data_IF_670551364778
#
_entry.id   IF_670551364778
#
_cell.length_a   1.000
_cell.length_b   1.000
_cell.length_c   1.000
_cell.angle_alpha   90.00
_cell.angle_beta   90.00
_cell.angle_gamma   90.00
#
_symmetry.space_group_name_H-M   'P 1'
#
loop_
_entity.id
_entity.type
_entity.pdbx_description
1 polymer ?
#
# COMPACT_ATOMS: atom_id res chain seq x y z
N UNK A 1 15.61 -16.77 -6.00
CA UNK A 1 15.88 -16.46 -7.82
C UNK A 1 14.91 -15.68 -8.14
N UNK A 2 14.81 -14.18 -8.89
CA UNK A 2 13.82 -13.77 -9.44
C UNK A 2 14.59 -12.85 -10.94
N UNK A 3 14.75 -13.79 -11.84
CA UNK A 3 15.36 -13.22 -12.84
C UNK A 3 14.41 -12.83 -13.72
N UNK A 4 12.77 -12.98 -13.84
CA UNK A 4 12.01 -12.32 -14.22
C UNK A 4 11.54 -10.96 -13.57
N UNK A 5 12.08 -10.78 -12.52
CA UNK A 5 11.36 -9.63 -11.64
C UNK A 5 12.11 -8.51 -12.18
N UNK A 6 11.08 -7.49 -12.40
CA UNK A 6 11.53 -6.01 -12.51
C UNK A 6 11.42 -5.19 -11.42
N UNK A 7 12.23 -4.47 -10.92
CA UNK A 7 12.21 -3.75 -9.80
C UNK A 7 11.60 -2.28 -9.89
N UNK A 8 11.77 -1.63 -11.36
CA UNK A 8 11.57 -0.63 -11.78
C UNK A 8 9.17 -0.51 -11.71
N UNK A 9 9.18 -1.70 -12.16
CA UNK A 9 8.00 -2.05 -12.41
C UNK A 9 6.97 -2.38 -11.29
N UNK A 10 7.87 -3.13 -10.56
CA UNK A 10 7.24 -3.64 -9.10
C UNK A 10 7.30 -1.85 -8.35
N UNK A 11 8.18 -1.28 -8.11
CA UNK A 11 7.86 0.22 -7.19
C UNK A 11 6.64 0.67 -8.18
N UNK A 12 6.90 1.06 -9.44
CA UNK A 12 6.29 2.38 -9.68
C UNK A 12 4.54 1.32 -9.46
N UNK A 13 4.24 0.37 -9.39
CA UNK A 13 3.25 -0.55 -9.07
C UNK A 13 3.21 -0.04 -7.57
N UNK A 14 4.12 -0.37 -6.39
CA UNK A 14 3.74 -0.37 -4.90
C UNK A 14 3.44 1.04 -5.06
N UNK A 15 4.38 2.44 -5.72
CA UNK A 15 3.36 3.30 -5.69
C UNK A 15 1.88 3.60 -6.01
N UNK A 16 1.59 3.39 -7.36
CA UNK A 16 0.18 3.61 -7.19
C UNK A 16 -1.09 2.65 -6.22
N UNK A 17 -0.37 1.69 -5.90
CA UNK A 17 -1.14 0.85 -4.91
C UNK A 17 -1.03 1.52 -3.07
N UNK A 18 -0.14 2.05 -3.33
CA UNK A 18 -0.31 2.76 -2.03
C UNK A 18 -1.04 3.68 -1.57
N UNK A 19 -1.13 4.78 -2.97
CA UNK A 19 -2.27 5.88 -3.17
C UNK A 19 -3.60 5.53 -3.06
N UNK A 20 -3.41 4.45 -3.86
CA UNK A 20 -5.05 3.96 -4.18
C UNK A 20 -5.69 3.76 -2.68
N UNK A 21 -4.69 2.76 -2.46
CA UNK A 21 -4.84 1.95 -0.92
C UNK A 21 -5.29 2.93 0.48
N UNK A 22 -4.72 4.09 0.26
CA UNK A 22 -4.87 5.22 1.48
C UNK A 22 -5.99 5.85 1.12
N UNK A 23 -6.15 6.63 -0.54
CA UNK A 23 -7.50 6.92 -0.65
C UNK A 23 -8.57 6.28 -0.43
N UNK A 24 -8.50 5.16 -0.67
CA UNK A 24 -10.24 4.25 -1.35
C UNK A 24 -10.48 3.67 0.58
N UNK A 25 -9.08 3.90 1.53
CA UNK A 25 -9.72 3.96 2.72
C UNK A 25 -9.90 5.12 3.90
N UNK A 26 -9.29 6.18 3.08
CA UNK A 26 -10.10 7.44 3.45
C UNK A 26 -11.29 8.13 2.99
N UNK A 27 -11.61 7.25 1.76
CA UNK A 27 -13.05 7.44 1.43
C UNK A 27 -14.06 6.31 1.86
N UNK A 28 -14.09 5.39 2.36
CA UNK A 28 -14.42 4.22 2.65
C UNK A 28 -14.91 3.27 1.83
N UNK A 29 -14.18 3.50 0.66
CA UNK A 29 -14.15 2.35 -0.29
C UNK A 29 -13.87 1.29 -0.71
N UNK A 30 -14.79 0.29 0.37
CA UNK A 30 -14.66 -1.42 0.87
C UNK A 30 -14.48 -1.96 -0.57
N UNK A 31 -14.70 -1.47 -1.74
CA UNK A 31 -14.95 -2.41 -2.98
C UNK A 31 -13.82 -2.63 -3.58
N UNK A 32 -13.14 -1.52 -3.78
CA UNK A 32 -11.88 -1.11 -4.25
C UNK A 32 -10.48 -1.81 -3.20
N UNK A 33 -10.80 -1.75 -2.55
CA UNK A 33 -9.62 -2.33 -1.52
C UNK A 33 -9.84 -3.76 -1.62
N UNK A 34 -11.35 -4.45 -1.27
CA UNK A 34 -11.02 -5.86 -1.27
C UNK A 34 -10.43 -6.06 -2.22
N UNK A 35 -10.06 -5.84 -3.64
CA UNK A 35 -9.04 -6.33 -4.89
C UNK A 35 -7.53 -6.17 -4.62
N UNK A 36 -7.22 -5.75 -3.58
CA UNK A 36 -5.72 -4.94 -2.93
C UNK A 36 -5.23 -5.55 -2.08
N UNK A 37 -5.95 -6.07 -0.82
CA UNK A 37 -5.67 -6.33 0.14
C UNK A 37 -5.99 -7.86 0.41
N UNK A 38 -4.69 -8.71 1.43
CA UNK A 38 -5.18 -10.05 1.71
C UNK A 38 -6.76 -9.78 2.73
N UNK A 39 -7.09 -10.95 2.86
CA UNK A 39 -8.24 -11.26 3.44
C UNK A 39 -8.30 -10.67 4.91
N UNK A 40 -7.28 -10.83 5.29
CA UNK A 40 -6.81 -10.68 7.01
C UNK A 40 -6.50 -9.06 6.95
N UNK A 41 -5.74 -8.43 5.90
CA UNK A 41 -5.14 -6.85 5.92
C UNK A 41 -6.91 -6.37 5.61
N UNK A 42 -7.85 -7.01 4.87
CA UNK A 42 -9.27 -5.73 4.46
C UNK A 42 -10.20 -6.03 5.60
N UNK A 43 -9.74 -7.10 6.78
CA UNK A 43 -10.93 -7.03 7.75
C UNK A 43 -10.21 -6.40 9.02
N UNK A 44 -9.31 -5.86 8.70
CA UNK A 44 -8.95 -4.61 9.70
C UNK A 44 -9.21 -3.50 8.96
N UNK A 45 -8.55 -3.51 7.91
CA UNK A 45 -9.24 -1.91 7.13
C UNK A 45 -10.53 -1.71 7.16
N UNK A 46 -11.85 -2.70 6.89
CA UNK A 46 -13.20 -2.62 7.06
C UNK A 46 -13.37 -2.25 8.26
N UNK A 47 -12.72 -3.24 10.01
CA UNK A 47 -13.70 -2.88 10.57
C UNK A 47 -13.36 -0.75 10.90
N UNK A 48 -12.03 -0.33 10.81
CA UNK A 48 -10.88 0.70 10.79
C UNK A 48 -12.15 2.04 10.55
N UNK A 49 -12.66 0.97 8.88
CA UNK A 49 -13.71 1.85 8.31
C UNK A 49 -15.36 2.34 8.66
N UNK A 50 -15.89 1.21 9.52
CA UNK A 50 -17.19 0.93 9.61
C UNK A 50 -17.35 1.92 11.39
N UNK A 51 -15.72 1.62 11.92
CA UNK A 51 -15.79 2.53 13.26
C UNK A 51 -15.35 3.80 12.67
N UNK A 52 -15.42 4.46 11.77
CA UNK A 52 -15.05 5.63 11.05
C UNK A 52 -13.82 6.16 11.64
N UNK A 53 -12.80 5.87 11.69
CA UNK A 53 -11.15 5.79 12.05
C UNK A 53 -10.73 6.20 10.28
N UNK A 54 -11.72 7.05 9.25
CA UNK A 54 -10.97 7.54 8.21
C UNK A 54 -10.41 8.90 8.16
N UNK A 55 -9.74 9.52 7.15
CA UNK A 55 -9.73 11.03 7.27
C UNK A 55 -9.57 11.31 5.93
N UNK A 56 -10.75 11.63 5.47
CA UNK A 56 -11.36 12.09 3.84
C UNK A 56 -10.73 13.36 4.09
N UNK A 57 -10.58 14.03 4.71
CA UNK A 57 -9.89 15.39 4.85
C UNK A 57 -8.53 15.73 4.20
N UNK A 58 -7.46 14.65 4.14
CA UNK A 58 -6.00 14.54 3.99
C UNK A 58 -5.85 14.61 2.54
N UNK A 59 -4.87 14.55 1.77
CA UNK A 59 -4.73 14.71 0.21
C UNK A 59 -3.24 14.22 0.43
N UNK A 60 -2.44 13.48 -0.61
CA UNK A 60 -1.14 13.71 -0.90
C UNK A 60 -0.67 14.77 -1.42
N UNK A 61 0.76 15.34 -0.65
CA UNK A 61 1.36 16.39 -1.33
C UNK A 61 2.67 15.84 -2.13
N UNK A 62 3.13 14.47 -1.59
CA UNK A 62 4.55 13.86 -2.18
C UNK A 62 4.63 12.52 -1.81
N UNK A 63 4.78 11.60 -2.44
CA UNK A 63 4.68 10.15 -1.88
C UNK A 63 6.00 9.32 -2.96
N UNK A 64 7.13 8.98 -2.24
CA UNK A 64 8.04 8.58 -2.30
C UNK A 64 8.32 7.30 -2.10
N UNK A 65 9.28 6.67 -3.06
CA UNK A 65 9.92 5.30 -1.93
C UNK A 65 11.06 5.35 -1.22
N UNK A 66 11.33 4.56 0.08
CA UNK A 66 12.94 5.23 0.64
C UNK A 66 13.69 3.86 0.40
N UNK A 67 13.16 3.05 0.60
CA UNK A 67 13.91 1.29 0.08
C UNK A 67 13.15 0.45 -0.29
N UNK A 68 13.47 -0.62 -0.33
CA UNK A 68 13.27 -1.78 -0.25
C UNK A 68 13.95 -2.51 0.66
N UNK A 69 12.59 -2.96 2.09
CA UNK A 69 13.90 -3.21 3.26
C UNK A 69 13.83 -4.84 3.33
N UNK A 70 12.69 -5.34 2.80
CA UNK A 70 12.99 -7.13 3.08
C UNK A 70 12.84 -7.75 1.74
N UNK A 71 13.20 -8.82 1.47
CA UNK A 71 12.35 -9.67 0.55
C UNK A 71 12.27 -11.03 0.48
N UNK A 72 11.24 -11.44 0.99
CA UNK A 72 11.37 -13.20 1.34
C UNK A 72 10.50 -13.53 0.86
N UNK A 73 10.74 -15.06 0.42
CA UNK A 73 10.36 -16.23 -0.20
C UNK A 73 10.16 -17.41 0.33
N UNK A 74 8.68 -17.88 0.82
CA UNK A 74 8.31 -18.57 1.81
C UNK A 74 7.54 -19.32 1.49
N UNK A 75 7.27 -20.43 1.14
CA UNK A 75 5.81 -21.54 0.96
C UNK A 75 5.80 -21.25 -0.81
N UNK A 76 6.51 -21.02 -1.72
CA UNK A 76 6.38 -20.50 -2.83
C UNK A 76 5.49 -19.09 -3.31
N UNK A 77 5.48 -17.95 -1.94
CA UNK A 77 4.96 -17.05 -1.71
C UNK A 77 6.17 -15.81 -2.21
N UNK A 78 5.98 -14.62 -2.78
CA UNK A 78 7.17 -13.90 -2.72
C UNK A 78 6.76 -12.44 -1.59
N UNK A 79 7.72 -12.62 -1.06
CA UNK A 79 6.60 -10.89 -0.04
C UNK A 79 7.95 -10.17 0.14
N UNK A 80 7.67 -8.96 -0.15
CA UNK A 80 8.64 -7.38 -0.10
C UNK A 80 8.05 -6.60 0.04
N UNK A 81 8.96 -6.29 1.26
CA UNK A 81 8.62 -4.99 2.50
C UNK A 81 9.04 -3.82 1.77
N UNK A 82 8.67 -2.50 1.49
CA UNK A 82 9.10 -1.19 1.37
C UNK A 82 8.72 -0.21 2.25
N UNK A 83 9.99 0.52 2.38
CA UNK A 83 9.60 2.16 3.32
C UNK A 83 9.35 2.89 2.44
N UNK A 84 8.14 3.86 2.61
CA UNK A 84 7.09 4.35 1.94
C UNK A 84 7.58 5.64 2.41
N UNK A 85 7.81 7.09 2.34
CA UNK A 85 7.84 8.48 2.74
C UNK A 85 6.70 8.82 1.93
N UNK A 86 5.45 9.67 3.09
CA UNK A 86 4.66 10.41 1.95
C UNK A 86 4.69 11.70 2.74
N UNK A 87 4.10 12.82 2.32
CA UNK A 87 3.62 13.85 2.76
C UNK A 87 2.26 14.11 2.34
N UNK A 88 1.51 14.43 3.18
CA UNK A 88 -0.08 14.86 3.30
C UNK A 88 -0.41 16.30 3.84
N UNK A 89 -1.56 16.38 3.08
CA UNK A 89 -1.89 17.91 3.44
C UNK A 89 -3.50 17.50 4.02
N UNK A 90 -4.06 18.61 4.69
CA UNK A 90 -5.57 18.67 5.77
C UNK A 90 -6.20 19.76 4.95
N UNK A 91 -7.28 19.50 4.39
CA UNK A 91 -8.30 20.32 3.26
C UNK A 91 -7.77 21.58 2.68
N UNK A 92 -6.77 21.17 1.83
CA UNK A 92 -6.34 21.53 0.90
C UNK A 92 -5.32 23.04 2.03
N UNK A 93 -4.84 22.31 2.65
CA UNK A 93 -4.18 23.71 3.31
C UNK A 93 -2.62 23.12 3.32
N UNK A 94 -2.14 23.47 1.93
CA UNK A 94 -0.11 23.46 2.28
C UNK A 94 0.62 23.59 3.12
N UNK A 95 0.17 24.49 4.14
CA UNK A 95 0.50 25.10 5.14
C UNK A 95 0.57 23.84 6.31
N UNK A 96 -0.55 23.11 6.44
CA UNK A 96 -0.69 21.85 7.37
C UNK A 96 0.25 20.43 6.81
N UNK A 97 1.00 20.68 6.01
CA UNK A 97 1.91 18.91 5.47
C UNK A 97 2.49 18.17 6.75
N UNK A 98 1.95 17.13 6.97
CA UNK A 98 2.45 16.11 8.02
C UNK A 98 3.51 15.33 6.99
N UNK A 99 4.85 14.81 7.85
CA UNK A 99 5.22 13.91 7.09
C UNK A 99 4.98 12.33 7.52
N UNK A 100 5.08 11.30 6.67
CA UNK A 100 4.94 10.22 7.61
C UNK A 100 5.49 8.85 6.89
N UNK A 101 5.99 7.91 7.96
CA UNK A 101 7.03 6.87 7.29
C UNK A 101 6.07 5.32 7.45
N UNK A 102 5.99 4.88 6.45
CA UNK A 102 5.00 3.37 6.71
C UNK A 102 6.16 2.72 6.06
N UNK A 103 5.83 1.05 6.41
CA UNK A 103 6.94 -0.23 6.25
C UNK A 103 5.07 -0.72 5.80
N UNK A 104 5.12 -1.40 4.62
CA UNK A 104 4.47 -2.39 4.09
C UNK A 104 4.81 -3.39 3.35
N UNK A 105 4.10 -4.41 3.54
CA UNK A 105 4.76 -5.46 2.95
C UNK A 105 3.39 -5.82 1.87
N UNK A 106 4.20 -6.48 0.49
CA UNK A 106 3.22 -6.59 -0.59
C UNK A 106 3.38 -8.31 -0.66
N UNK A 107 2.31 -9.04 -0.99
CA UNK A 107 2.52 -10.14 -1.48
C UNK A 107 2.15 -11.19 -2.51
N UNK A 108 3.03 -12.29 -3.32
CA UNK A 108 2.69 -12.48 -4.65
C UNK A 108 2.68 -13.87 -4.55
N UNK A 109 1.99 -15.25 -5.27
CA UNK A 109 2.39 -16.43 -5.40
C UNK A 109 3.72 -16.34 -6.61
N UNK A 110 4.66 -16.92 -6.11
CA UNK A 110 5.99 -16.60 -7.13
C UNK A 110 5.33 -17.34 -8.62
N UNK A 111 4.76 -18.11 -8.97
CA UNK A 111 4.20 -18.92 -9.95
C UNK A 111 2.71 -18.04 -10.73
N UNK A 112 2.32 -16.79 -9.87
CA UNK A 112 1.25 -16.04 -10.80
C UNK A 112 1.81 -15.67 -11.48
N UNK A 113 0.87 -15.77 -13.17
CA UNK A 113 0.96 -15.00 -14.29
C UNK A 113 -0.22 -13.60 -13.99
N UNK A 114 -0.85 -13.22 -12.44
CA UNK A 114 -1.52 -12.23 -12.78
C UNK A 114 -0.27 -10.82 -11.91
N UNK A 115 -0.21 -9.60 -12.86
CA UNK A 115 0.95 -8.96 -12.49
C UNK A 115 0.84 -7.87 -10.85
N UNK A 116 -0.79 -8.39 -10.53
CA UNK A 116 -0.74 -7.71 -9.10
C UNK A 116 -0.51 -8.11 -7.75
N UNK A 117 -0.18 -7.56 -6.90
CA UNK A 117 0.43 -7.61 -5.76
C UNK A 117 -0.57 -7.17 -4.40
N UNK A 118 -0.81 -8.13 -3.94
CA UNK A 118 -1.54 -7.75 -2.34
C UNK A 118 -1.18 -7.35 -1.31
N UNK A 119 -1.34 -6.60 -0.72
CA UNK A 119 -1.03 -5.65 0.93
C UNK A 119 -1.34 -7.07 1.71
N UNK A 120 -0.16 -7.16 2.18
CA UNK A 120 -1.10 -8.54 3.53
C UNK A 120 0.13 -8.04 4.44
N UNK A 121 0.61 -6.62 5.06
CA UNK A 121 0.87 -6.47 6.44
C UNK A 121 1.59 -4.49 6.38
N UNK A 122 1.24 -3.95 7.40
CA UNK A 122 0.88 -2.31 7.30
C UNK A 122 2.34 -2.19 8.48
#
# INVERSE_FOLDING_TARGET
>A
NLENFDHKVFLDGAKIAFETIINSFNNGDKSTLKGLLTGDVYKSFEKAIDEKKINPEYQFYSLTIEKIEDVIIENAIIKITVRFLSEQFKNNDESTVIKKQDLWTFEKPIKSKDPNWLLSST
#
